data_IF_827951121647
#
_entry.id   IF_827951121647
#
_cell.length_a   1.000
_cell.length_b   1.000
_cell.length_c   1.000
_cell.angle_alpha   90.00
_cell.angle_beta   90.00
_cell.angle_gamma   90.00
#
_symmetry.space_group_name_H-M   'P 1'
#
loop_
_entity.id
_entity.type
_entity.pdbx_description
1 polymer ?
#
# COMPACT_ATOMS: atom_id res chain seq x y z
N UNK A 1 -0.65 -8.43 22.76
CA UNK A 1 -2.01 -7.96 22.55
C UNK A 1 -2.35 -8.67 20.87
N UNK A 2 -3.47 -9.27 20.67
CA UNK A 2 -3.95 -9.54 19.54
C UNK A 2 -4.11 -8.84 18.26
N UNK A 3 -3.73 -8.40 17.40
CA UNK A 3 -4.65 -7.22 16.34
C UNK A 3 -6.08 -7.34 16.56
N UNK A 4 -6.98 -6.77 16.30
CA UNK A 4 -8.93 -7.02 16.12
C UNK A 4 -8.63 -5.79 14.96
N UNK A 5 -8.38 -6.37 14.01
CA UNK A 5 -8.44 -5.98 12.16
C UNK A 5 -10.03 -5.86 11.91
N UNK A 6 -10.47 -4.80 11.87
CA UNK A 6 -12.22 -4.56 11.61
C UNK A 6 -11.76 -3.70 10.22
N UNK A 7 -12.15 -3.75 8.89
CA UNK A 7 -12.27 -3.22 7.89
C UNK A 7 -13.39 -1.67 8.77
N UNK A 8 -14.14 -1.78 9.34
CA UNK A 8 -14.67 -0.16 9.49
C UNK A 8 -14.00 0.47 10.23
N UNK A 9 -12.74 0.34 11.07
CA UNK A 9 -11.58 0.81 11.48
C UNK A 9 -10.69 1.36 9.94
N UNK A 10 -10.71 1.60 8.84
CA UNK A 10 -10.08 1.81 8.17
C UNK A 10 -9.44 0.72 6.94
N UNK A 11 -9.42 0.56 6.11
CA UNK A 11 -9.04 -0.06 4.93
C UNK A 11 -8.24 0.93 3.89
N UNK A 12 -7.66 0.33 2.55
CA UNK A 12 -6.78 0.74 1.48
C UNK A 12 -7.19 0.17 0.61
N UNK A 13 -8.40 1.29 -0.51
CA UNK A 13 -8.73 0.05 -1.41
C UNK A 13 -7.96 0.35 -2.88
N UNK A 14 -7.42 -0.61 -2.94
CA UNK A 14 -6.50 -0.57 -4.18
C UNK A 14 -7.44 -1.09 -5.84
N UNK A 15 -7.38 -0.63 -6.43
CA UNK A 15 -7.72 -1.64 -7.82
C UNK A 15 -7.44 -2.27 -8.33
N UNK A 16 -8.58 -3.14 -8.64
CA UNK A 16 -8.27 -4.71 -8.63
C UNK A 16 -6.99 -4.64 -10.10
N UNK A 17 -6.72 -4.46 -10.88
CA UNK A 17 -6.23 -4.34 -12.02
C UNK A 17 -4.45 -4.19 -11.30
N UNK A 18 -3.92 -3.21 -10.26
CA UNK A 18 -3.10 -3.09 -9.97
C UNK A 18 -2.56 -4.36 -8.82
N UNK A 19 -3.53 -5.46 -8.04
CA UNK A 19 -3.52 -6.18 -7.44
C UNK A 19 -3.37 -7.42 -8.01
N UNK A 20 -3.69 -7.71 -9.68
CA UNK A 20 -3.37 -8.28 -10.85
C UNK A 20 -2.07 -8.44 -11.04
N UNK A 21 -1.56 -7.32 -11.65
CA UNK A 21 -0.05 -6.74 -11.91
C UNK A 21 0.43 -7.34 -11.12
N UNK A 22 0.53 -6.74 -9.58
CA UNK A 22 1.56 -6.75 -8.34
C UNK A 22 1.78 -8.17 -8.20
N UNK A 23 0.73 -9.05 -8.37
CA UNK A 23 1.07 -10.76 -8.45
C UNK A 23 1.90 -11.23 -8.89
N UNK A 24 2.45 -10.85 -10.26
CA UNK A 24 2.87 -11.46 -11.60
C UNK A 24 4.31 -11.30 -10.93
N UNK A 25 5.02 -10.33 -10.03
CA UNK A 25 6.59 -9.56 -10.61
C UNK A 25 6.84 -10.62 -8.91
N UNK A 26 8.27 -10.67 -8.78
CA UNK A 26 9.25 -10.94 -8.34
C UNK A 26 9.62 -10.33 -6.99
N UNK A 27 9.08 -9.25 -6.16
CA UNK A 27 9.30 -8.47 -5.30
C UNK A 27 10.16 -8.77 -4.07
N UNK A 28 11.06 -8.13 -3.94
CA UNK A 28 12.39 -8.19 -3.01
C UNK A 28 11.43 -8.24 -1.93
N UNK A 29 11.73 -8.44 -0.59
CA UNK A 29 11.01 -8.05 0.97
C UNK A 29 10.56 -6.33 1.20
N UNK A 30 11.82 -5.37 0.96
CA UNK A 30 11.83 -4.18 0.74
C UNK A 30 10.85 -3.57 -0.57
N UNK A 31 11.00 -3.57 -1.93
CA UNK A 31 10.14 -3.46 -2.70
C UNK A 31 8.83 -3.44 -2.46
N UNK A 32 8.48 -4.82 -1.60
CA UNK A 32 6.80 -5.18 -1.91
C UNK A 32 6.33 -4.24 -0.56
N UNK A 33 7.56 -3.69 0.72
CA UNK A 33 7.01 -2.35 1.57
C UNK A 33 6.51 -1.43 1.23
N UNK A 34 7.79 -0.69 0.08
CA UNK A 34 7.84 0.56 -0.89
C UNK A 34 6.67 0.65 -1.26
N UNK A 35 6.22 -0.11 -1.98
CA UNK A 35 4.75 -0.55 -2.83
C UNK A 35 3.91 -0.58 -1.50
N UNK A 36 3.73 -1.17 -0.37
CA UNK A 36 2.54 -1.30 0.45
C UNK A 36 2.00 0.29 1.24
N UNK A 37 3.67 1.10 1.50
CA UNK A 37 3.34 2.17 1.86
C UNK A 37 3.19 3.43 0.81
N UNK A 38 3.64 3.21 -0.37
CA UNK A 38 2.82 3.98 -1.07
C UNK A 38 1.20 4.02 -1.39
N UNK A 39 1.09 2.27 -1.82
CA UNK A 39 -0.58 2.84 -1.69
C UNK A 39 -1.43 2.88 -0.04
N UNK A 40 -0.81 2.88 0.78
CA UNK A 40 -0.63 3.51 2.27
C UNK A 40 -1.39 4.99 2.17
N UNK A 41 -0.37 5.91 1.54
CA UNK A 41 -0.13 7.30 1.35
C UNK A 41 -1.00 7.90 0.20
N UNK A 42 -1.24 7.14 -0.81
CA UNK A 42 -2.16 7.13 -1.74
C UNK A 42 -3.79 6.96 -1.65
N UNK A 43 -4.10 5.74 -1.92
CA UNK A 43 -5.24 5.23 -1.91
C UNK A 43 -5.69 5.02 -0.77
N UNK A 44 -5.01 4.81 0.23
CA UNK A 44 -5.26 4.61 1.88
C UNK A 44 -5.62 5.73 2.53
N UNK A 45 -5.10 7.14 1.90
CA UNK A 45 -5.68 8.66 2.06
C UNK A 45 -6.43 9.05 1.43
N UNK A 46 -7.14 8.28 0.07
CA UNK A 46 -7.74 8.41 -0.80
C UNK A 46 -7.29 10.30 -1.35
N UNK A 47 -5.81 9.78 -1.65
CA UNK A 47 -5.32 11.15 -2.24
C UNK A 47 -4.66 10.76 -4.09
N UNK A 48 -5.05 11.42 -4.79
CA UNK A 48 -4.57 10.86 -6.21
C UNK A 48 -2.96 10.92 -6.34
N UNK A 49 -2.16 11.51 -5.35
CA UNK A 49 -0.73 11.48 -5.52
C UNK A 49 -0.22 11.68 -4.10
N UNK A 50 0.45 11.61 -4.15
CA UNK A 50 1.23 12.11 -2.63
C UNK A 50 3.22 12.07 -2.83
N UNK A 51 3.76 13.39 -2.59
CA UNK A 51 5.29 13.53 -2.88
C UNK A 51 5.74 12.51 -1.54
N UNK A 52 6.79 12.01 -1.52
CA UNK A 52 7.21 10.95 -0.69
C UNK A 52 9.08 11.38 -0.64
N UNK A 53 9.88 11.37 0.27
CA UNK A 53 11.01 11.82 0.38
C UNK A 53 11.86 10.12 0.28
N UNK A 54 12.84 10.33 -0.94
CA UNK A 54 13.82 9.04 -0.60
C UNK A 54 14.28 9.14 0.65
N UNK A 55 14.83 9.79 1.47
CA UNK A 55 15.19 9.64 2.83
C UNK A 55 13.98 9.27 4.20
N UNK A 56 12.39 8.77 3.60
CA UNK A 56 11.66 7.96 4.11
C UNK A 56 11.78 6.69 4.38
N UNK A 57 12.42 6.02 3.54
CA UNK A 57 12.37 5.21 2.94
C UNK A 57 14.14 4.19 4.21
#
# INVERSE_FOLDING_TARGET
MAANPQAENGYTRVANEIMEVVQEYKFSANELKIILCIWRYTYGFQRKEHSISLSFF
#
